data_IF_870130523129
#
_entry.id   IF_870130523129
#
_cell.length_a   1.000
_cell.length_b   1.000
_cell.length_c   1.000
_cell.angle_alpha   90.00
_cell.angle_beta   90.00
_cell.angle_gamma   90.00
#
_symmetry.space_group_name_H-M   'P 1'
#
loop_
_entity.id
_entity.type
_entity.pdbx_description
1 polymer ?
#
# COMPACT_ATOMS: atom_id res chain seq x y z
N UNK A 1 -8.79 -1.76 15.94
CA UNK A 1 -8.43 -2.85 15.22
C UNK A 1 -8.60 -3.12 13.72
N UNK A 2 -9.66 -1.84 13.61
CA UNK A 2 -9.71 -1.21 12.36
C UNK A 2 -8.23 -0.96 11.74
N UNK A 3 -7.82 -1.22 10.52
CA UNK A 3 -6.74 -1.07 9.66
C UNK A 3 -5.36 -1.73 10.37
N UNK A 4 -6.12 -3.07 10.92
CA UNK A 4 -4.46 -4.06 11.44
C UNK A 4 -3.92 -4.61 9.92
N UNK A 5 -2.66 -4.82 9.76
CA UNK A 5 -2.41 -5.79 8.56
C UNK A 5 -1.89 -7.47 9.06
N UNK A 6 -3.13 -8.31 8.72
CA UNK A 6 -2.55 -9.71 9.73
C UNK A 6 -0.95 -10.27 9.29
N UNK A 7 -0.90 -11.16 9.67
CA UNK A 7 0.21 -12.12 9.85
C UNK A 7 1.42 -11.22 9.85
N UNK A 8 1.72 -10.24 10.10
CA UNK A 8 2.90 -9.49 10.72
C UNK A 8 3.35 -10.20 11.96
N UNK A 9 4.22 -10.63 12.86
CA UNK A 9 5.30 -11.14 13.98
C UNK A 9 4.90 -9.57 14.98
N UNK A 10 5.09 -8.10 14.56
CA UNK A 10 4.82 -7.34 15.09
C UNK A 10 2.97 -6.45 14.35
N UNK A 11 2.88 -5.77 15.68
CA UNK A 11 1.38 -5.46 14.81
C UNK A 11 1.77 -4.14 13.90
N UNK A 12 0.71 -3.83 12.87
CA UNK A 12 1.25 -2.94 12.27
C UNK A 12 -0.39 -2.41 11.37
N UNK A 13 -0.09 -1.01 11.38
CA UNK A 13 -1.42 -0.67 11.19
C UNK A 13 -1.32 0.51 9.90
N UNK A 14 -2.26 0.22 8.92
CA UNK A 14 -2.39 1.22 7.76
C UNK A 14 -3.44 1.34 7.36
N UNK A 15 -3.26 2.94 7.58
CA UNK A 15 -4.44 3.33 6.99
C UNK A 15 -4.42 4.17 5.50
N UNK A 16 -4.94 3.24 4.27
CA UNK A 16 -4.61 4.38 3.17
C UNK A 16 -5.46 5.30 2.50
N UNK A 17 -5.65 6.18 2.29
CA UNK A 17 -6.68 7.23 1.45
C UNK A 17 -6.10 7.70 0.47
N UNK A 18 -7.39 8.14 -0.41
CA UNK A 18 -7.31 8.20 -1.70
C UNK A 18 -8.14 9.70 -1.82
N UNK A 19 -7.26 11.03 -1.92
CA UNK A 19 -8.10 12.61 -2.70
C UNK A 19 -8.14 12.82 -3.63
N UNK A 20 -8.79 13.69 -4.58
CA UNK A 20 -7.99 14.49 -5.50
C UNK A 20 -7.54 13.21 -6.93
N UNK A 21 -8.10 12.04 -6.66
CA UNK A 21 -6.95 10.77 -7.17
C UNK A 21 -6.00 10.43 -6.83
N UNK A 22 -5.38 10.88 -5.97
CA UNK A 22 -3.60 10.67 -5.55
C UNK A 22 -4.00 10.09 -4.03
N UNK A 23 -3.73 8.79 -4.04
CA UNK A 23 -3.41 8.06 -3.18
C UNK A 23 -2.51 8.17 -1.93
N UNK A 24 -2.50 7.75 -0.52
CA UNK A 24 -1.62 8.39 0.52
C UNK A 24 -2.03 7.36 1.48
N UNK A 25 -0.52 7.28 2.40
CA UNK A 25 -0.95 6.13 3.21
C UNK A 25 -0.26 6.54 4.75
N UNK A 26 -1.24 6.11 6.17
CA UNK A 26 -0.76 6.56 7.23
C UNK A 26 0.13 5.20 7.67
N UNK A 27 0.86 4.54 8.28
CA UNK A 27 1.40 3.33 9.16
C UNK A 27 1.99 3.73 10.04
N UNK A 28 1.20 2.66 11.25
CA UNK A 28 2.24 3.00 12.54
C UNK A 28 2.40 1.06 13.04
N UNK A 29 3.11 1.16 13.94
CA UNK A 29 3.80 -0.43 14.43
C UNK A 29 4.33 -0.25 15.78
N UNK A 30 3.75 -1.46 16.43
CA UNK A 30 5.04 -1.71 17.90
C UNK A 30 6.05 -1.95 17.46
N UNK A 31 7.05 -2.42 16.09
CA UNK A 31 8.56 -2.26 15.96
C UNK A 31 8.49 -1.18 15.26
N UNK A 32 9.55 -0.27 16.03
CA UNK A 32 10.14 0.79 14.82
C UNK A 32 11.00 0.07 13.78
N UNK A 33 11.38 -0.94 13.62
CA UNK A 33 11.62 -1.54 12.21
C UNK A 33 10.62 -1.43 11.44
N UNK A 34 9.31 -2.60 11.81
CA UNK A 34 8.53 -2.20 11.11
C UNK A 34 7.94 -1.23 10.39
N UNK A 35 7.68 -0.18 11.23
CA UNK A 35 7.26 0.95 11.27
C UNK A 35 7.78 1.76 10.14
N UNK A 36 9.39 1.79 10.37
CA UNK A 36 10.42 2.42 9.24
C UNK A 36 10.41 1.61 7.86
N UNK A 37 10.25 0.45 7.55
CA UNK A 37 10.51 -0.15 6.23
C UNK A 37 8.83 -0.02 5.64
N UNK A 38 7.60 0.15 6.36
CA UNK A 38 6.37 0.68 6.07
C UNK A 38 6.44 1.82 5.86
N UNK A 39 6.90 2.76 6.26
CA UNK A 39 6.81 4.34 5.99
C UNK A 39 7.82 4.24 5.03
N UNK A 40 8.93 3.97 4.58
CA UNK A 40 9.85 4.31 3.09
C UNK A 40 9.12 3.86 2.37
N UNK A 41 8.58 2.42 2.18
CA UNK A 41 7.30 2.08 1.52
C UNK A 41 6.45 2.57 1.02
N UNK A 42 5.45 3.18 2.11
CA UNK A 42 4.49 3.83 1.56
C UNK A 42 4.69 5.41 0.97
N UNK A 43 5.58 5.88 1.63
CA UNK A 43 6.66 7.31 1.01
C UNK A 43 6.37 7.36 -0.11
N UNK A 44 7.08 5.68 -0.68
CA UNK A 44 7.48 6.15 -2.39
C UNK A 44 5.87 5.91 -3.02
N UNK A 45 4.98 6.49 -2.65
CA UNK A 45 3.25 6.12 -3.75
C UNK A 45 2.64 7.13 -2.77
N UNK A 46 3.30 8.48 -1.92
CA UNK A 46 2.61 9.43 -1.46
C UNK A 46 1.94 10.31 -2.68
N UNK A 47 0.68 10.31 -2.95
CA UNK A 47 0.37 11.68 -4.00
C UNK A 47 0.39 10.65 -5.36
N UNK A 48 0.81 9.44 -5.35
CA UNK A 48 0.49 8.61 -6.84
C UNK A 48 -1.24 7.99 -7.08
N UNK A 49 -1.11 7.92 -8.39
CA UNK A 49 -2.45 7.98 -9.02
C UNK A 49 -2.76 6.28 -8.79
N UNK A 50 -3.90 5.68 -8.56
CA UNK A 50 -4.11 4.53 -8.24
C UNK A 50 -3.82 3.37 -9.64
N UNK A 51 -3.62 4.20 -11.04
CA UNK A 51 -3.44 3.96 -11.99
C UNK A 51 -1.89 3.25 -12.25
N UNK A 52 -1.08 4.87 -11.25
CA UNK A 52 0.22 4.63 -11.58
C UNK A 52 0.55 3.23 -10.73
N UNK A 53 0.25 3.02 -9.68
CA UNK A 53 1.03 1.80 -8.43
C UNK A 53 0.47 0.89 -9.24
N UNK A 54 -0.98 0.94 -9.95
CA UNK A 54 -1.23 -0.67 -10.99
C UNK A 54 -0.37 -1.09 -11.88
N UNK A 55 -0.03 -0.20 -12.33
CA UNK A 55 0.92 -0.31 -13.55
C UNK A 55 2.23 -0.56 -13.47
N UNK A 56 3.03 -0.54 -11.81
CA UNK A 56 4.08 -1.19 -11.57
C UNK A 56 3.80 -2.76 -11.57
N UNK A 57 5.60 -3.62 -12.28
CA UNK A 57 5.07 -5.18 -12.37
C UNK A 57 4.86 -5.83 -11.22
N UNK A 58 4.84 -6.69 -11.33
CA UNK A 58 4.37 -7.62 -10.28
C UNK A 58 5.74 -8.07 -8.80
N UNK A 59 7.04 -7.98 -10.27
CA UNK A 59 7.96 -8.54 -9.50
C UNK A 59 8.71 -6.77 -8.71
N UNK A 60 8.06 -6.18 -8.64
CA UNK A 60 8.56 -4.75 -8.31
C UNK A 60 9.42 -4.51 -7.14
N UNK A 61 8.86 -5.43 -5.94
CA UNK A 61 9.78 -5.76 -4.74
C UNK A 61 11.27 -6.40 -5.28
N UNK A 62 11.15 -7.11 -6.22
CA UNK A 62 12.45 -7.72 -6.33
C UNK A 62 13.50 -7.20 -6.88
N UNK A 63 12.97 -6.13 -8.05
CA UNK A 63 13.65 -5.15 -8.39
C UNK A 63 14.25 -4.10 -7.45
N UNK A 64 13.90 -3.88 -6.52
CA UNK A 64 14.36 -3.04 -5.02
C UNK A 64 15.48 -3.49 -4.48
N UNK A 65 16.22 -3.39 -4.36
CA UNK A 65 17.49 -3.37 -3.42
C UNK A 65 16.95 -3.66 -1.81
N UNK A 66 15.59 -3.45 -1.60
CA UNK A 66 15.61 -3.16 -0.63
C UNK A 66 14.95 -4.58 0.49
N UNK A 67 14.91 -5.72 -0.37
CA UNK A 67 14.66 -7.30 0.19
C UNK A 67 15.68 -7.80 0.81
N UNK A 68 16.82 -7.60 -0.22
CA UNK A 68 18.71 -7.85 0.05
C UNK A 68 18.96 -7.39 1.19
N UNK A 69 18.59 -6.15 1.88
CA UNK A 69 18.78 -5.62 3.34
C UNK A 69 17.99 -6.33 4.41
N UNK A 70 16.68 -6.94 4.20
CA UNK A 70 16.11 -7.27 5.20
C UNK A 70 16.35 -9.06 5.52
N UNK A 71 16.10 -9.23 6.75
CA UNK A 71 15.68 -10.90 7.25
C UNK A 71 14.26 -10.89 6.71
N UNK A 72 14.25 -12.33 6.45
CA UNK A 72 13.50 -13.04 5.72
C UNK A 72 11.70 -12.79 6.60
N UNK A 73 11.77 -12.31 7.85
CA UNK A 73 10.33 -12.12 8.51
C UNK A 73 10.33 -10.71 7.97
N UNK A 74 11.19 -9.46 7.83
CA UNK A 74 11.45 -8.20 7.18
C UNK A 74 10.48 -8.14 5.76
N UNK A 75 11.16 -9.25 5.06
CA UNK A 75 11.03 -9.09 3.47
C UNK A 75 9.15 -9.26 3.53
N UNK A 76 8.87 -10.72 4.10
CA UNK A 76 7.65 -10.74 4.69
C UNK A 76 6.32 -9.21 4.99
N UNK A 77 6.98 -8.62 5.92
CA UNK A 77 6.11 -7.19 6.38
C UNK A 77 6.20 -6.76 5.23
N UNK A 78 7.50 -6.33 4.51
CA UNK A 78 7.77 -5.27 2.99
C UNK A 78 6.43 -6.04 2.09
N UNK A 79 6.44 -7.05 1.98
CA UNK A 79 5.47 -7.92 1.03
C UNK A 79 3.65 -7.79 1.13
N UNK A 80 3.78 -7.59 2.63
CA UNK A 80 2.68 -7.43 2.81
C UNK A 80 1.60 -6.25 3.02
N UNK A 81 2.90 -4.95 2.96
CA UNK A 81 2.87 -3.66 2.88
C UNK A 81 1.94 -3.39 1.43
N UNK A 82 3.21 -4.44 0.39
CA UNK A 82 2.73 -3.53 -0.91
C UNK A 82 1.69 -4.40 -1.34
N UNK A 83 1.15 -5.71 -1.00
CA UNK A 83 0.05 -6.32 -1.14
C UNK A 83 -0.96 -5.43 -1.03
N UNK A 84 -1.38 -4.02 0.59
CA UNK A 84 -2.10 -3.61 1.04
C UNK A 84 -2.17 -2.28 -0.03
N UNK A 85 -1.01 -1.83 -0.40
CA UNK A 85 -1.21 -0.59 -0.93
C UNK A 85 -1.62 -0.85 -2.69
N UNK A 86 -1.47 -1.96 -3.08
CA UNK A 86 -2.41 -2.05 -4.68
C UNK A 86 -3.48 -2.82 -4.50
N UNK A 87 -4.04 -3.56 -3.59
CA UNK A 87 -5.13 -3.93 -3.17
C UNK A 87 -6.53 -2.47 -3.15
N UNK A 88 -5.87 -1.80 -2.39
CA UNK A 88 -6.32 -0.19 -1.95
C UNK A 88 -6.36 0.34 -3.72
N UNK A 89 -5.13 0.32 -3.82
CA UNK A 89 -5.29 1.22 -5.35
C UNK A 89 -6.31 0.87 -6.76
N UNK A 90 -6.44 -0.75 -6.93
CA UNK A 90 -7.16 -1.77 -7.49
C UNK A 90 -8.90 -1.31 -7.19
N UNK A 91 -8.83 -1.06 -5.69
CA UNK A 91 -10.52 -0.40 -5.43
C UNK A 91 -10.84 1.00 -5.30
N UNK A 92 -9.93 1.08 -5.26
CA UNK A 92 -10.06 3.07 -6.24
C UNK A 92 -10.20 3.56 -7.39
N UNK A 93 -9.38 2.92 -8.28
CA UNK A 93 -9.54 2.49 -9.41
C UNK A 93 -10.65 1.74 -10.12
N UNK A 94 -11.09 1.13 -9.72
CA UNK A 94 -12.48 0.28 -10.03
C UNK A 94 -13.84 1.09 -9.65
N UNK A 95 -14.02 1.88 -8.28
CA UNK A 95 -14.73 2.98 -8.13
C UNK A 95 -14.50 4.48 -9.29
N UNK A 96 -13.04 4.63 -9.20
CA UNK A 96 -13.38 5.80 -10.24
C UNK A 96 -13.55 5.47 -11.63
N UNK A 97 -13.58 4.48 -12.02
CA UNK A 97 -13.91 4.08 -13.58
C UNK A 97 -15.41 3.61 -13.67
N UNK A 98 -16.58 4.11 -12.69
CA UNK A 98 -17.67 3.60 -12.75
C UNK A 98 -18.50 5.19 -12.55
N UNK A 99 -18.94 5.43 -13.86
CA UNK A 99 -19.37 6.85 -14.11
C UNK A 99 -20.70 6.61 -13.34
N UNK A 100 -21.19 7.82 -13.34
CA UNK A 100 -22.12 8.53 -12.04
C UNK A 100 -23.62 7.74 -13.08
N UNK A 101 -24.25 6.96 -13.21
CA UNK A 101 -25.59 6.19 -13.82
C UNK A 101 -26.36 7.21 -13.19
N UNK A 102 -26.38 8.65 -13.57
CA UNK A 102 -27.13 9.06 -13.56
C UNK A 102 -27.68 10.58 -14.13
N UNK A 103 -28.31 9.74 -15.40
CA UNK A 103 -28.96 10.54 -16.26
C UNK A 103 -30.07 9.53 -17.13
N UNK A 104 -31.31 10.22 -16.47
CA UNK A 104 -32.75 9.73 -16.42
C UNK A 104 -33.65 10.53 -15.85
N UNK A 105 -33.21 11.89 -16.83
CA UNK A 105 -34.57 12.85 -17.26
C UNK A 105 -34.69 13.06 -18.71
#
# INVERSE_FOLDING_TARGET
EENLVPGCLSRLWLQPRCEEGRCGFRCDSDSLVVKALAVTLCGLFEGATPAAILSLPDDFLERTNLRRLLTSNRQDTLRRVWDSVRSFAAEVQATAATPPSGLRE
#
